data_IF_188267733258
#
_entry.id   IF_188267733258
#
_cell.length_a   1.000
_cell.length_b   1.000
_cell.length_c   1.000
_cell.angle_alpha   90.00
_cell.angle_beta   90.00
_cell.angle_gamma   90.00
#
_symmetry.space_group_name_H-M   'P 1'
#
loop_
_entity.id
_entity.type
_entity.pdbx_description
1 polymer ?
#
# COMPACT_ATOMS: atom_id res chain seq x y z
N UNK A 1 45.26 -55.28 -1.64
CA UNK A 1 45.05 -54.06 -0.91
C UNK A 1 44.91 -53.25 -1.93
N UNK A 2 43.67 -52.26 -1.84
CA UNK A 2 43.40 -51.33 -2.66
C UNK A 2 44.17 -49.81 -1.56
N UNK A 3 44.70 -49.31 -1.59
CA UNK A 3 44.72 -47.83 -1.36
C UNK A 3 43.78 -46.62 -1.38
N UNK A 4 42.88 -46.38 -0.25
CA UNK A 4 42.11 -45.30 -1.05
C UNK A 4 43.04 -43.68 -0.31
N UNK A 5 43.27 -43.09 -0.95
CA UNK A 5 43.72 -41.46 -1.69
C UNK A 5 42.76 -40.70 -0.98
N UNK A 6 42.82 -40.36 -0.09
CA UNK A 6 41.60 -39.78 0.81
C UNK A 6 42.25 -38.22 0.17
N UNK A 7 41.59 -37.56 -1.01
CA UNK A 7 41.72 -36.42 -1.76
C UNK A 7 40.93 -35.36 -0.77
N UNK A 8 41.31 -34.92 0.35
CA UNK A 8 40.21 -33.48 0.86
C UNK A 8 40.64 -32.14 0.17
N UNK A 9 39.63 -32.12 -0.90
CA UNK A 9 39.45 -30.94 -1.34
C UNK A 9 39.85 -29.43 -0.13
N UNK A 10 40.53 -28.85 -0.72
CA UNK A 10 41.59 -27.52 0.26
C UNK A 10 40.14 -26.97 -0.21
N UNK A 11 39.05 -26.11 0.83
CA UNK A 11 38.30 -25.35 0.86
C UNK A 11 38.96 -24.08 0.70
N UNK A 12 39.14 -23.26 -0.64
CA UNK A 12 39.81 -22.21 -0.63
C UNK A 12 39.08 -21.21 -0.31
N UNK A 13 39.36 -20.61 1.05
CA UNK A 13 38.36 -19.59 1.47
C UNK A 13 38.82 -18.42 0.73
N UNK A 14 37.41 -18.44 0.06
CA UNK A 14 37.15 -16.64 -0.72
C UNK A 14 37.28 -15.86 0.22
N UNK A 15 38.27 -14.85 0.25
CA UNK A 15 38.32 -13.82 0.99
C UNK A 15 38.18 -12.50 -0.34
N UNK A 16 36.94 -11.77 -0.08
CA UNK A 16 36.16 -10.34 -0.64
C UNK A 16 36.53 -9.39 -0.43
N UNK A 17 37.60 -8.71 -0.82
CA UNK A 17 38.76 -7.36 -0.17
C UNK A 17 37.79 -6.46 0.31
N UNK A 18 36.35 -6.63 -0.22
CA UNK A 18 35.86 -5.58 0.46
C UNK A 18 33.77 -5.48 0.90
N UNK A 19 34.24 -6.92 2.15
CA UNK A 19 33.39 -7.21 2.82
C UNK A 19 33.14 -5.94 3.31
N UNK A 20 32.08 -4.85 3.52
CA UNK A 20 31.84 -4.05 4.62
C UNK A 20 31.20 -4.14 5.26
N UNK A 21 31.64 -4.84 6.23
CA UNK A 21 31.33 -4.96 7.94
C UNK A 21 30.90 -3.40 8.34
N UNK A 22 29.83 -2.89 8.43
CA UNK A 22 29.39 -1.98 9.49
C UNK A 22 28.79 -0.82 8.25
N UNK A 23 28.34 0.44 8.72
CA UNK A 23 27.10 0.89 8.33
C UNK A 23 28.65 2.18 7.75
N UNK A 24 28.31 2.50 6.41
CA UNK A 24 29.14 3.48 6.11
C UNK A 24 29.19 4.88 6.23
N UNK A 25 30.11 5.87 6.30
CA UNK A 25 29.65 6.71 6.81
C UNK A 25 29.20 7.65 5.18
N UNK A 26 28.01 8.17 5.84
CA UNK A 26 27.61 8.96 4.74
C UNK A 26 26.16 8.03 4.23
N UNK A 27 26.51 6.74 4.23
CA UNK A 27 25.36 6.02 3.39
C UNK A 27 23.66 6.22 4.45
N UNK A 28 23.05 6.01 3.18
CA UNK A 28 21.88 7.21 3.79
C UNK A 28 21.08 8.06 3.16
N UNK A 29 20.07 8.49 3.49
CA UNK A 29 19.23 9.75 2.29
C UNK A 29 20.21 11.22 3.30
N UNK A 30 20.80 12.01 2.56
CA UNK A 30 21.31 13.00 3.26
C UNK A 30 20.50 13.88 4.19
N UNK A 31 21.26 13.91 5.72
CA UNK A 31 20.18 15.50 6.08
C UNK A 31 19.76 16.45 6.09
N UNK A 32 18.19 17.07 5.52
CA UNK A 32 18.16 17.90 4.56
C UNK A 32 17.37 17.69 3.01
N UNK A 33 17.28 16.73 2.99
CA UNK A 33 17.00 16.76 1.60
C UNK A 33 15.38 16.45 1.61
N UNK A 34 14.66 17.14 0.75
CA UNK A 34 13.72 17.36 1.20
C UNK A 34 12.62 16.12 1.12
N UNK A 35 11.87 16.86 2.10
CA UNK A 35 11.06 15.53 2.49
C UNK A 35 10.58 15.03 1.58
N UNK A 36 10.28 13.49 1.43
CA UNK A 36 9.62 13.01 0.04
C UNK A 36 7.75 13.18 0.27
N UNK A 37 6.86 13.75 -0.23
CA UNK A 37 5.67 13.71 0.16
C UNK A 37 5.03 12.67 -0.17
N UNK A 38 5.75 11.23 0.31
CA UNK A 38 5.27 10.26 0.98
C UNK A 38 4.81 10.13 2.11
N UNK A 39 3.80 9.39 2.71
CA UNK A 39 3.05 9.16 3.34
C UNK A 39 4.39 8.48 4.81
N UNK A 40 4.16 9.44 6.12
CA UNK A 40 5.45 8.93 6.96
C UNK A 40 5.22 7.58 7.35
N UNK A 41 5.87 6.52 7.74
CA UNK A 41 5.64 5.36 8.18
C UNK A 41 5.25 5.36 10.07
N UNK A 42 4.31 5.97 10.37
CA UNK A 42 3.67 6.22 11.47
C UNK A 42 3.17 5.04 11.68
N UNK A 43 2.60 4.83 12.89
CA UNK A 43 1.86 3.46 13.34
C UNK A 43 0.48 4.27 13.20
N UNK A 44 -0.62 3.14 12.89
CA UNK A 44 -1.97 4.10 12.06
C UNK A 44 -2.93 4.12 13.84
N UNK A 45 -4.14 4.94 13.87
CA UNK A 45 -4.97 4.54 14.74
C UNK A 45 -5.15 3.75 15.20
N UNK A 46 -5.79 3.24 16.47
CA UNK A 46 -6.54 1.86 16.47
C UNK A 46 -7.97 2.04 16.37
N UNK A 47 -8.34 1.00 16.08
CA UNK A 47 -9.68 1.06 14.94
C UNK A 47 -10.99 0.66 16.30
N UNK A 48 -12.15 0.69 16.06
CA UNK A 48 -12.98 0.55 17.28
C UNK A 48 -13.97 0.44 15.98
N UNK A 49 -15.11 -0.15 16.45
CA UNK A 49 -16.28 -0.60 15.34
C UNK A 49 -17.35 0.46 15.83
N UNK A 50 -16.94 1.23 16.73
CA UNK A 50 -18.03 2.24 17.05
C UNK A 50 -17.51 3.58 16.82
N UNK A 51 -16.56 3.47 15.86
CA UNK A 51 -15.42 4.87 15.44
C UNK A 51 -15.65 4.98 13.68
N UNK A 52 -16.26 5.46 12.97
CA UNK A 52 -16.07 5.51 11.54
C UNK A 52 -14.43 5.93 11.46
N UNK A 53 -13.81 5.79 10.46
CA UNK A 53 -12.54 6.37 9.52
C UNK A 53 -13.05 6.99 8.41
N UNK A 54 -12.16 8.09 8.40
CA UNK A 54 -11.95 8.91 6.85
C UNK A 54 -10.74 8.51 6.56
N UNK A 55 -10.79 7.94 5.04
CA UNK A 55 -9.92 7.44 4.68
C UNK A 55 -9.76 8.39 3.15
N UNK A 56 -8.42 8.44 2.85
CA UNK A 56 -8.41 9.34 1.56
C UNK A 56 -7.24 8.25 0.65
N UNK A 57 -7.30 8.32 -0.97
CA UNK A 57 -6.70 7.21 -1.17
C UNK A 57 -6.66 8.28 -2.60
N UNK A 58 -5.03 8.44 -2.71
CA UNK A 58 -4.28 9.27 -4.07
C UNK A 58 -3.94 8.47 -4.75
N UNK A 59 -4.40 8.76 -5.97
CA UNK A 59 -3.79 7.96 -7.23
C UNK A 59 -2.34 8.18 -7.87
N UNK A 60 -1.66 7.27 -8.33
CA UNK A 60 -0.30 7.82 -8.96
C UNK A 60 -0.61 8.76 -9.79
N UNK A 61 0.88 9.25 -10.33
CA UNK A 61 0.69 10.61 -11.53
C UNK A 61 0.25 9.81 -13.21
N UNK A 62 -0.33 10.86 -13.55
CA UNK A 62 -0.85 9.99 -15.10
C UNK A 62 -2.09 9.56 -15.25
N UNK A 63 -2.51 9.10 -13.79
CA UNK A 63 -3.97 8.67 -13.80
C UNK A 63 -4.86 9.09 -14.34
N UNK A 64 -5.85 8.90 -15.45
CA UNK A 64 -7.24 9.89 -15.91
C UNK A 64 -8.17 10.47 -14.89
N UNK A 65 -8.68 11.33 -14.70
CA UNK A 65 -10.17 12.12 -13.86
C UNK A 65 -11.05 10.40 -13.32
N UNK A 66 -10.99 10.31 -12.65
CA UNK A 66 -11.36 9.33 -11.79
C UNK A 66 -13.17 9.54 -12.15
N UNK A 67 -13.47 11.31 -12.46
CA UNK A 67 -15.11 11.34 -12.47
C UNK A 67 -15.45 11.20 -13.99
N UNK A 68 -14.83 10.92 -15.05
CA UNK A 68 -14.82 10.40 -15.90
C UNK A 68 -15.62 9.00 -15.98
N UNK A 69 -17.10 8.89 -16.94
CA UNK A 69 -17.84 7.97 -16.92
C UNK A 69 -17.02 6.20 -16.75
N UNK A 70 -16.04 6.70 -17.98
CA UNK A 70 -14.82 5.32 -18.14
C UNK A 70 -14.28 5.00 -16.70
N UNK A 71 -13.65 5.84 -15.96
CA UNK A 71 -12.77 5.73 -14.26
C UNK A 71 -13.95 5.26 -13.52
N UNK A 72 -14.87 5.81 -13.25
CA UNK A 72 -15.58 6.23 -12.37
C UNK A 72 -16.56 4.64 -12.60
N UNK A 73 -17.10 4.07 -13.20
CA UNK A 73 -17.80 2.61 -13.68
C UNK A 73 -17.09 1.45 -12.34
N UNK A 74 -15.69 0.83 -13.12
CA UNK A 74 -14.47 0.52 -12.53
C UNK A 74 -14.50 0.48 -11.05
N UNK A 75 -14.80 2.15 -10.43
CA UNK A 75 -14.49 2.36 -8.86
C UNK A 75 -16.04 1.84 -8.19
N UNK A 76 -17.03 1.98 -8.88
CA UNK A 76 -18.32 1.59 -8.36
C UNK A 76 -18.48 0.57 -8.36
N UNK A 77 -18.36 -0.61 -9.56
CA UNK A 77 -18.13 -1.95 -9.27
C UNK A 77 -17.13 -2.58 -8.07
N UNK A 78 -16.10 -2.27 -7.76
CA UNK A 78 -15.46 -2.27 -6.66
C UNK A 78 -15.73 -2.07 -5.18
N UNK A 79 -16.37 -0.73 -5.08
CA UNK A 79 -17.22 -0.29 -3.92
C UNK A 79 -18.26 -1.49 -3.80
N UNK A 80 -19.49 -1.98 -5.02
CA UNK A 80 -20.39 -2.97 -4.69
C UNK A 80 -19.77 -4.32 -4.40
N UNK A 81 -18.82 -4.30 -5.18
CA UNK A 81 -17.77 -5.81 -4.73
C UNK A 81 -17.83 -6.36 -3.20
N UNK A 82 -17.16 -4.86 -2.56
CA UNK A 82 -16.47 -4.70 -1.18
C UNK A 82 -17.84 -4.81 -0.38
N UNK A 83 -19.11 -4.42 -0.38
CA UNK A 83 -20.25 -4.64 0.58
C UNK A 83 -20.71 -6.11 1.04
N UNK A 84 -20.39 -7.03 0.80
CA UNK A 84 -20.45 -8.44 0.91
C UNK A 84 -19.48 -8.62 1.86
N UNK A 85 -18.63 -7.99 2.44
CA UNK A 85 -17.60 -8.08 3.25
C UNK A 85 -17.80 -8.11 4.29
N UNK A 86 -17.58 -9.46 5.58
CA UNK A 86 -17.90 -9.56 6.72
C UNK A 86 -17.31 -8.20 7.42
N UNK A 87 -17.31 -7.74 8.70
CA UNK A 87 -15.98 -6.89 9.49
C UNK A 87 -15.67 -5.84 8.80
N UNK A 88 -16.01 -5.48 7.33
CA UNK A 88 -15.42 -4.23 6.75
C UNK A 88 -16.84 -3.88 5.81
N UNK A 89 -16.94 -2.42 5.85
CA UNK A 89 -17.73 -1.38 5.11
C UNK A 89 -17.79 -0.17 4.67
N UNK A 90 -17.84 0.43 3.82
CA UNK A 90 -17.91 1.47 2.89
C UNK A 90 -19.06 2.41 3.38
N UNK A 91 -19.46 2.88 4.42
CA UNK A 91 -20.37 3.65 4.69
C UNK A 91 -20.84 5.16 3.34
N UNK A 92 -19.82 5.64 3.26
CA UNK A 92 -19.88 7.04 2.14
C UNK A 92 -18.50 7.24 1.50
N UNK A 93 -19.04 7.24 0.52
CA UNK A 93 -17.75 7.98 -0.66
C UNK A 93 -17.76 9.20 -1.29
N UNK A 94 -16.72 9.63 -1.58
CA UNK A 94 -16.35 10.80 -2.87
C UNK A 94 -15.59 10.33 -3.53
N UNK A 95 -15.69 10.39 -4.91
CA UNK A 95 -14.41 10.54 -6.05
C UNK A 95 -14.00 12.18 -6.92
N UNK A 96 -13.15 12.14 -6.57
CA UNK A 96 -12.05 13.43 -6.93
C UNK A 96 -11.38 13.15 -8.00
N UNK A 97 -10.96 14.20 -8.54
CA UNK A 97 -10.21 14.08 -9.73
C UNK A 97 -9.14 13.35 -9.76
N UNK A 98 -8.58 13.06 -8.69
CA UNK A 98 -7.37 12.53 -8.86
C UNK A 98 -7.09 11.67 -7.08
N UNK A 99 -8.17 11.22 -6.31
CA UNK A 99 -8.22 11.20 -5.22
C UNK A 99 -9.73 10.67 -4.77
N UNK A 100 -10.15 9.44 -3.75
CA UNK A 100 -11.28 8.87 -3.42
C UNK A 100 -11.01 9.13 -1.73
N UNK A 101 -11.99 10.04 -1.15
CA UNK A 101 -12.47 9.35 0.08
C UNK A 101 -13.29 8.80 0.61
N UNK A 102 -13.44 8.16 1.23
CA UNK A 102 -13.89 7.03 1.85
C UNK A 102 -14.39 7.34 3.09
N UNK A 103 -15.54 7.02 3.68
CA UNK A 103 -16.07 6.67 5.13
C UNK A 103 -16.08 5.41 5.53
N UNK A 104 -15.31 4.93 6.13
CA UNK A 104 -15.38 3.58 6.29
C UNK A 104 -15.39 2.86 7.82
N UNK A 105 -15.93 1.78 8.15
CA UNK A 105 -16.19 1.16 9.32
C UNK A 105 -15.51 -0.45 9.34
N UNK A 106 -14.62 -0.50 10.19
CA UNK A 106 -14.26 -2.05 10.30
C UNK A 106 -14.96 -2.83 12.11
N UNK A 107 -14.34 -4.07 12.12
CA UNK A 107 -14.61 -4.41 13.61
C UNK A 107 -13.61 -4.21 14.02
N UNK A 108 -12.03 -4.64 13.76
CA UNK A 108 -10.74 -4.67 14.06
C UNK A 108 -10.00 -3.85 13.47
N UNK A 109 -8.61 -3.68 13.25
CA UNK A 109 -7.94 -3.23 12.62
C UNK A 109 -7.04 -4.24 11.43
N UNK A 110 -7.11 -5.15 11.36
CA UNK A 110 -7.09 -6.18 10.79
C UNK A 110 -8.11 -6.23 9.56
N UNK A 111 -9.63 -6.58 9.54
CA UNK A 111 -10.65 -6.25 8.61
C UNK A 111 -10.38 -4.73 8.27
N UNK A 112 -10.02 -3.70 8.46
CA UNK A 112 -10.01 -2.33 8.18
C UNK A 112 -9.03 -2.56 7.41
N UNK A 113 -7.87 -3.13 7.31
CA UNK A 113 -6.40 -3.05 6.33
C UNK A 113 -6.99 -4.15 5.17
N UNK A 114 -7.35 -4.90 6.06
CA UNK A 114 -7.80 -6.21 4.61
C UNK A 114 -8.80 -5.41 3.81
N UNK A 115 -9.88 -5.22 4.33
CA UNK A 115 -10.85 -4.42 3.71
C UNK A 115 -10.70 -3.58 2.76
N UNK A 116 -9.48 -2.29 3.17
CA UNK A 116 -9.22 -1.73 2.26
C UNK A 116 -8.42 -2.13 1.00
N UNK A 117 -7.20 -3.02 1.73
CA UNK A 117 -6.75 -3.69 0.30
C UNK A 117 -7.36 -4.34 -0.64
N UNK A 118 -8.10 -5.31 -0.51
CA UNK A 118 -9.05 -5.68 -1.55
C UNK A 118 -9.87 -4.76 -2.08
N UNK A 119 -10.31 -3.85 -1.76
CA UNK A 119 -11.00 -2.46 -2.28
C UNK A 119 -10.17 -2.00 -3.47
N UNK A 120 -8.94 -1.34 -2.96
CA UNK A 120 -7.92 -1.05 -3.77
C UNK A 120 -7.21 -2.15 -4.72
N UNK A 121 -6.85 -2.95 -4.69
CA UNK A 121 -6.80 -3.97 -5.59
C UNK A 121 -7.88 -3.81 -6.83
N UNK A 122 -8.83 -3.67 -6.37
CA UNK A 122 -9.77 -3.91 -7.44
C UNK A 122 -10.27 -2.65 -8.18
N UNK A 123 -9.94 -1.50 -7.44
CA UNK A 123 -9.85 -0.25 -7.89
C UNK A 123 -8.53 -0.27 -9.29
N UNK A 124 -7.60 -0.74 -8.55
CA UNK A 124 -6.28 0.03 -9.40
C UNK A 124 -6.71 -1.79 -10.90
N UNK A 125 -6.81 -2.74 -10.51
CA UNK A 125 -7.52 -3.30 -11.68
C UNK A 125 -8.53 -2.57 -12.61
N UNK A 126 -9.21 -2.42 -12.55
CA UNK A 126 -9.89 -2.03 -13.06
C UNK A 126 -9.73 -0.42 -13.72
N UNK A 127 -8.93 -0.09 -13.17
CA UNK A 127 -8.45 1.46 -13.89
C UNK A 127 -7.46 0.91 -14.82
N UNK A 128 -6.62 0.13 -14.67
CA UNK A 128 -5.50 -0.37 -15.56
C UNK A 128 -6.58 -0.88 -16.59
N UNK A 129 -7.31 -1.74 -16.54
CA UNK A 129 -7.96 -2.77 -17.78
C UNK A 129 -8.61 -1.42 -18.76
N UNK A 130 -9.34 -0.16 -17.68
CA UNK A 130 -9.77 0.83 -18.61
C UNK A 130 -9.34 1.93 -19.33
N UNK A 131 -8.02 1.94 -18.60
CA UNK A 131 -6.66 2.89 -19.29
C UNK A 131 -5.63 2.22 -19.99
N UNK A 132 -5.49 0.92 -20.49
CA UNK A 132 -4.97 0.30 -21.10
C UNK A 132 -3.86 0.27 -21.06
N UNK A 133 -3.07 0.31 -19.60
CA UNK A 133 -2.07 -0.07 -18.56
C UNK A 133 -1.59 -0.67 -17.79
N UNK A 134 -0.46 -0.90 -17.47
CA UNK A 134 -0.48 -2.00 -16.72
C UNK A 134 0.47 -0.99 -15.32
N UNK A 135 0.74 -1.74 -14.25
CA UNK A 135 1.61 -1.30 -12.65
C UNK A 135 0.78 -0.67 -11.75
N UNK A 136 1.33 0.63 -10.91
CA UNK A 136 0.91 0.87 -9.74
C UNK A 136 -0.60 2.15 -10.18
N UNK A 137 -1.40 1.95 -9.84
CA UNK A 137 -2.40 3.13 -9.66
C UNK A 137 -2.75 3.85 -8.45
N UNK A 138 -2.86 3.41 -7.15
CA UNK A 138 -2.11 3.89 -6.00
C UNK A 138 -1.08 4.56 -5.67
N UNK A 139 -1.14 6.07 -5.58
CA UNK A 139 0.00 6.96 -5.29
C UNK A 139 1.10 6.18 -4.40
N UNK A 140 0.25 6.14 -2.92
CA UNK A 140 1.04 6.21 -1.62
C UNK A 140 0.11 5.28 -0.75
N UNK A 141 0.61 5.16 0.59
CA UNK A 141 -0.36 4.54 1.56
C UNK A 141 -1.53 5.68 1.76
N UNK A 142 -3.14 5.18 2.05
CA UNK A 142 -3.81 5.95 1.89
C UNK A 142 -3.44 6.20 3.71
N UNK A 143 -4.23 8.05 3.28
CA UNK A 143 -4.40 8.61 4.87
C UNK A 143 -5.61 8.63 5.64
N UNK A 144 -5.54 8.01 6.72
CA UNK A 144 -6.70 7.84 7.80
C UNK A 144 -6.35 8.59 9.15
N UNK A 145 -8.10 8.92 9.17
CA UNK A 145 -7.90 9.71 10.64
C UNK A 145 -9.64 9.20 11.15
N UNK A 146 -9.55 9.20 12.38
CA UNK A 146 -11.02 8.69 13.28
C UNK A 146 -11.64 10.19 13.07
N UNK A 147 -13.31 9.40 13.07
CA UNK A 147 -13.95 10.65 12.82
C UNK A 147 -14.61 10.85 14.05
N UNK A 148 -14.73 12.34 14.36
CA UNK A 148 -14.83 12.15 16.49
C UNK A 148 -16.34 12.64 16.01
N UNK A 149 -17.35 12.49 16.29
CA UNK A 149 -18.62 13.56 16.97
C UNK A 149 -18.24 14.45 17.06
N UNK A 150 -18.67 16.09 17.02
CA UNK A 150 -18.54 17.13 17.36
C UNK A 150 -19.24 17.12 18.37
N UNK A 151 -18.25 17.70 19.79
CA UNK A 151 -19.56 17.57 20.88
C UNK A 151 -20.63 18.62 20.81
#
# INVERSE_FOLDING_TARGET
>A
MRYYSNNVAEQVELRFPHARDGARQGAGRPKGSRRSERMPHTPRPAVSRHKPHHVTVKLARGSWNLRSQRCFRPIREALHAITKRKGFRVVHFSVQHNHIHLVTEAADRRAMSNGLRALLIRIARGLNAVMGVQGRRIGDRYHEHILKTPN
#
